data_IF_445311495834
#
_entry.id   IF_445311495834
#
_cell.length_a   1.000
_cell.length_b   1.000
_cell.length_c   1.000
_cell.angle_alpha   90.00
_cell.angle_beta   90.00
_cell.angle_gamma   90.00
#
_symmetry.space_group_name_H-M   'P 1'
#
loop_
_entity.id
_entity.type
_entity.pdbx_description
1 polymer ?
#
# COMPACT_ATOMS: atom_id res chain seq x y z
N UNK A 1 -54.51 -12.97 34.29
CA UNK A 1 -54.24 -14.55 34.11
C UNK A 1 -53.44 -14.75 34.70
N UNK A 2 -53.42 -15.51 35.75
CA UNK A 2 -52.37 -15.84 36.63
C UNK A 2 -51.87 -17.51 36.46
N UNK A 3 -50.50 -17.94 36.50
CA UNK A 3 -50.37 -18.58 35.76
C UNK A 3 -50.72 -19.88 37.01
N UNK A 4 -50.86 -21.42 36.66
CA UNK A 4 -51.61 -22.57 37.87
C UNK A 4 -50.73 -23.22 37.56
N UNK A 5 -49.90 -24.04 38.64
CA UNK A 5 -49.14 -25.37 38.82
C UNK A 5 -50.49 -26.25 38.74
N UNK A 6 -50.27 -27.08 37.97
CA UNK A 6 -51.50 -28.22 38.30
C UNK A 6 -50.39 -29.68 38.24
N UNK A 7 -50.74 -30.24 39.07
CA UNK A 7 -50.47 -32.12 38.85
C UNK A 7 -51.26 -33.17 38.03
N UNK A 8 -50.85 -33.51 37.39
CA UNK A 8 -51.24 -34.24 36.56
C UNK A 8 -52.04 -35.34 37.05
N UNK A 9 -53.43 -35.72 36.73
CA UNK A 9 -54.16 -36.98 37.16
C UNK A 9 -54.41 -37.92 36.25
N UNK A 10 -54.86 -39.12 36.54
CA UNK A 10 -55.13 -39.76 35.50
C UNK A 10 -56.21 -39.30 34.31
N UNK A 11 -57.36 -38.61 34.86
CA UNK A 11 -57.83 -38.16 33.79
C UNK A 11 -57.65 -36.53 33.34
N UNK A 12 -56.07 -36.01 33.67
CA UNK A 12 -55.98 -34.59 33.51
C UNK A 12 -55.98 -34.68 31.88
N UNK A 13 -56.67 -33.94 31.39
CA UNK A 13 -56.37 -33.09 29.64
C UNK A 13 -55.65 -32.96 29.15
N UNK A 14 -53.69 -32.83 29.81
CA UNK A 14 -52.58 -32.20 29.35
C UNK A 14 -51.77 -33.71 29.59
N UNK A 15 -52.47 -35.11 29.55
CA UNK A 15 -51.28 -36.17 29.89
C UNK A 15 -50.93 -36.46 28.62
N UNK A 16 -49.48 -37.09 28.12
CA UNK A 16 -49.24 -37.29 26.82
C UNK A 16 -49.11 -36.27 25.87
N UNK A 17 -49.44 -34.75 26.18
CA UNK A 17 -48.93 -33.98 25.41
C UNK A 17 -47.62 -33.56 25.85
N UNK A 18 -46.78 -33.13 24.85
CA UNK A 18 -45.29 -32.66 24.67
C UNK A 18 -45.48 -31.08 25.24
N UNK A 19 -44.19 -31.08 25.96
CA UNK A 19 -43.43 -29.54 26.10
C UNK A 19 -42.95 -28.60 25.97
N UNK A 20 -43.67 -27.79 25.59
CA UNK A 20 -43.19 -26.55 24.39
C UNK A 20 -41.99 -26.20 24.66
N UNK A 21 -41.12 -26.68 25.50
CA UNK A 21 -39.92 -26.47 25.40
C UNK A 21 -38.52 -27.66 25.28
N UNK A 22 -38.96 -28.61 26.36
CA UNK A 22 -37.92 -29.88 25.93
C UNK A 22 -38.45 -30.97 25.07
N UNK A 23 -39.66 -30.74 24.72
CA UNK A 23 -40.98 -31.74 23.73
C UNK A 23 -40.79 -33.05 23.90
N UNK A 24 -40.40 -33.55 25.42
CA UNK A 24 -41.07 -34.12 26.12
C UNK A 24 -42.39 -34.50 26.36
N UNK A 25 -42.82 -35.65 26.56
CA UNK A 25 -44.28 -36.00 26.83
C UNK A 25 -44.26 -35.46 28.28
N UNK A 26 -45.60 -35.69 29.17
CA UNK A 26 -45.83 -34.85 30.03
C UNK A 26 -46.83 -36.04 30.50
N UNK A 27 -46.11 -36.65 31.78
CA UNK A 27 -46.36 -37.86 32.66
C UNK A 27 -47.60 -37.92 33.31
N UNK A 28 -48.04 -38.79 33.99
CA UNK A 28 -49.48 -38.84 35.23
C UNK A 28 -47.95 -38.46 36.31
N UNK A 29 -48.60 -37.42 37.32
CA UNK A 29 -48.03 -36.81 38.36
C UNK A 29 -47.01 -36.04 38.13
N UNK A 30 -46.70 -35.59 36.86
CA UNK A 30 -46.06 -34.53 36.03
C UNK A 30 -46.39 -33.14 36.74
N UNK A 31 -45.39 -32.14 37.05
CA UNK A 31 -46.01 -30.21 37.56
C UNK A 31 -45.91 -29.85 36.53
N UNK A 32 -46.99 -29.37 36.13
CA UNK A 32 -47.21 -28.35 34.40
C UNK A 32 -47.52 -27.39 34.66
N UNK A 33 -47.10 -26.24 34.16
CA UNK A 33 -47.80 -24.95 34.08
C UNK A 33 -48.82 -24.51 32.23
N UNK A 34 -49.70 -24.50 32.74
CA UNK A 34 -50.50 -24.01 31.20
C UNK A 34 -49.85 -22.30 31.28
N UNK A 35 -49.48 -21.71 29.98
CA UNK A 35 -48.79 -20.52 29.25
C UNK A 35 -50.29 -19.84 29.05
N UNK A 36 -50.79 -18.67 30.15
CA UNK A 36 -51.90 -17.96 30.02
C UNK A 36 -52.08 -17.33 28.72
N UNK A 37 -51.19 -16.89 27.89
CA UNK A 37 -50.72 -16.38 26.68
C UNK A 37 -51.19 -17.31 25.40
N UNK A 38 -51.00 -17.88 25.10
CA UNK A 38 -50.89 -19.07 24.20
C UNK A 38 -51.29 -20.31 24.35
N UNK A 39 -51.84 -20.91 25.80
CA UNK A 39 -51.85 -21.98 26.06
C UNK A 39 -50.87 -23.40 26.17
N UNK A 40 -49.72 -23.44 25.65
CA UNK A 40 -48.83 -24.30 25.70
C UNK A 40 -48.72 -24.92 26.58
N UNK A 41 -48.65 -25.87 27.03
CA UNK A 41 -48.12 -26.62 28.46
C UNK A 41 -46.37 -26.64 28.30
N UNK A 42 -46.10 -26.52 29.97
CA UNK A 42 -45.10 -26.87 29.69
C UNK A 42 -44.28 -27.50 31.44
N UNK A 43 -43.84 -28.59 31.66
CA UNK A 43 -43.37 -29.03 32.81
C UNK A 43 -42.67 -27.77 33.81
N UNK A 44 -43.39 -27.65 35.08
CA UNK A 44 -43.17 -26.82 35.84
C UNK A 44 -41.86 -26.63 35.98
N UNK A 45 -40.41 -27.37 36.08
CA UNK A 45 -39.15 -26.71 35.94
C UNK A 45 -38.50 -26.34 34.47
N UNK A 46 -39.02 -26.75 33.50
CA UNK A 46 -38.88 -25.82 32.51
C UNK A 46 -39.20 -24.39 32.24
N UNK A 47 -40.65 -24.33 32.36
CA UNK A 47 -41.08 -22.96 32.53
C UNK A 47 -39.82 -22.35 33.62
N UNK A 48 -39.70 -23.04 35.16
CA UNK A 48 -38.87 -22.06 35.78
C UNK A 48 -37.47 -21.50 34.96
N UNK A 49 -36.49 -22.62 34.57
CA UNK A 49 -35.16 -22.46 34.15
C UNK A 49 -35.74 -21.95 32.89
N UNK A 50 -36.64 -21.48 31.70
CA UNK A 50 -36.76 -20.78 30.77
C UNK A 50 -36.78 -19.46 31.16
N UNK A 51 -37.09 -19.42 32.33
CA UNK A 51 -37.93 -17.85 32.64
C UNK A 51 -39.49 -17.51 32.54
N UNK A 52 -40.25 -18.28 31.40
CA UNK A 52 -41.51 -18.44 31.18
C UNK A 52 -41.47 -19.46 30.15
N UNK A 53 -42.67 -18.98 28.74
CA UNK A 53 -42.75 -19.88 27.97
C UNK A 53 -42.22 -20.28 26.81
N UNK A 54 -41.91 -21.53 27.08
CA UNK A 54 -40.72 -21.54 25.53
C UNK A 54 -41.08 -22.14 24.18
N UNK A 55 -42.13 -21.43 23.84
CA UNK A 55 -42.66 -21.25 22.58
C UNK A 55 -41.92 -20.69 21.92
N UNK A 56 -41.60 -20.76 20.52
CA UNK A 56 -40.58 -19.61 19.61
C UNK A 56 -42.10 -18.76 19.47
N UNK A 57 -41.87 -17.34 19.35
CA UNK A 57 -42.81 -16.00 19.19
C UNK A 57 -43.64 -15.54 20.65
N UNK A 58 -44.03 -16.44 21.83
CA UNK A 58 -44.44 -15.95 22.93
C UNK A 58 -43.63 -15.42 23.86
N UNK A 59 -43.87 -14.27 24.13
CA UNK A 59 -43.22 -13.23 24.61
C UNK A 59 -43.85 -13.42 26.27
N UNK A 60 -44.17 -14.60 26.90
CA UNK A 60 -44.71 -14.71 27.89
C UNK A 60 -43.78 -14.98 29.04
N UNK A 61 -43.43 -14.35 30.22
CA UNK A 61 -42.58 -14.26 31.14
C UNK A 61 -43.11 -14.97 32.10
N UNK A 62 -42.23 -15.59 33.49
CA UNK A 62 -42.78 -16.25 34.33
C UNK A 62 -42.63 -15.32 35.50
N UNK A 63 -43.99 -15.20 36.31
CA UNK A 63 -44.29 -14.19 37.06
C UNK A 63 -44.67 -14.81 38.15
N UNK A 64 -45.68 -16.35 38.01
CA UNK A 64 -45.83 -16.75 39.80
C UNK A 64 -44.73 -18.01 39.81
N UNK A 65 -44.66 -18.59 39.09
CA UNK A 65 -43.21 -19.68 39.01
C UNK A 65 -41.95 -19.48 38.44
N UNK A 66 -41.62 -18.60 39.28
CA UNK A 66 -40.32 -17.91 38.83
C UNK A 66 -39.19 -18.59 39.08
N UNK A 67 -38.21 -19.39 38.54
CA UNK A 67 -36.60 -20.22 38.77
C UNK A 67 -35.86 -19.17 39.63
N UNK A 68 -34.53 -19.49 39.35
CA UNK A 68 -33.39 -18.74 40.05
C UNK A 68 -32.96 -18.72 38.25
N UNK A 69 -32.71 -17.41 38.38
CA UNK A 69 -31.89 -16.85 37.03
C UNK A 69 -30.60 -16.93 37.04
N UNK A 70 -30.51 -18.16 35.49
CA UNK A 70 -29.19 -18.03 35.05
C UNK A 70 -27.95 -17.49 35.00
N UNK A 71 -26.78 -17.76 35.62
CA UNK A 71 -25.81 -16.78 35.10
C UNK A 71 -25.13 -16.34 33.52
N UNK A 72 -26.37 -15.85 32.68
CA UNK A 72 -26.00 -15.91 31.40
C UNK A 72 -25.37 -14.12 30.81
N UNK A 73 -24.65 -14.14 30.71
CA UNK A 73 -24.14 -12.74 28.86
C UNK A 73 -24.80 -11.48 29.70
N UNK A 74 -24.48 -11.19 31.06
CA UNK A 74 -24.32 -9.13 31.19
C UNK A 74 -23.50 -8.66 30.45
N UNK A 75 -23.57 -7.38 30.68
CA UNK A 75 -22.88 -6.57 29.76
C UNK A 75 -21.46 -6.49 30.18
N UNK A 76 -20.20 -7.04 29.41
CA UNK A 76 -18.50 -7.09 29.63
C UNK A 76 -18.55 -5.68 30.79
N UNK A 77 -17.93 -6.26 31.31
CA UNK A 77 -17.43 -5.80 33.35
C UNK A 77 -16.83 -3.99 32.95
N UNK A 78 -16.65 -3.38 33.21
CA UNK A 78 -16.25 -2.09 32.61
C UNK A 78 -14.63 -2.38 32.52
N UNK A 79 -13.96 -1.87 31.67
CA UNK A 79 -12.51 -2.17 31.99
C UNK A 79 -12.14 -1.15 32.88
N UNK A 80 -11.04 -0.89 33.74
CA UNK A 80 -10.78 -0.31 34.88
C UNK A 80 -9.91 1.07 34.08
N UNK A 81 -9.82 2.04 34.42
CA UNK A 81 -9.68 2.76 34.08
C UNK A 81 -7.61 3.05 33.83
N UNK A 82 -6.74 2.51 34.75
CA UNK A 82 -5.55 2.00 34.03
C UNK A 82 -5.35 1.73 33.06
N UNK A 83 -6.05 0.48 32.62
CA UNK A 83 -6.11 -0.27 31.43
C UNK A 83 -6.05 0.72 30.09
N UNK A 84 -6.98 1.51 30.26
CA UNK A 84 -7.45 2.73 29.08
C UNK A 84 -5.99 3.90 29.51
N UNK A 85 -5.63 4.09 30.08
CA UNK A 85 -4.07 4.66 30.40
C UNK A 85 -3.08 4.54 30.01
N UNK A 86 -3.11 2.78 30.00
CA UNK A 86 -1.74 2.18 29.55
C UNK A 86 -1.68 2.00 28.26
N UNK A 87 -3.06 2.13 27.99
CA UNK A 87 -2.84 1.75 26.13
C UNK A 87 -2.83 3.09 25.64
N UNK A 88 -3.23 4.26 26.27
CA UNK A 88 -3.04 5.22 25.81
C UNK A 88 -1.61 5.89 25.48
N UNK A 89 -0.94 5.70 26.74
CA UNK A 89 0.60 5.64 26.92
C UNK A 89 1.47 4.91 26.15
N UNK A 90 1.24 3.82 25.84
CA UNK A 90 1.81 3.20 24.83
C UNK A 90 1.86 3.78 23.12
N UNK A 91 0.58 4.21 23.06
CA UNK A 91 0.30 4.46 21.60
C UNK A 91 1.08 6.36 21.65
N UNK A 92 0.74 6.93 22.84
CA UNK A 92 1.87 7.75 22.81
C UNK A 92 2.94 7.71 23.02
N UNK A 93 3.77 6.74 23.91
CA UNK A 93 4.97 6.45 22.96
C UNK A 93 5.33 6.14 21.94
N UNK A 94 4.71 5.39 21.29
CA UNK A 94 4.96 4.93 19.74
C UNK A 94 5.31 5.84 18.68
N UNK A 95 4.46 6.85 18.86
CA UNK A 95 4.22 8.30 18.66
C UNK A 95 5.60 9.18 18.62
N UNK A 96 5.80 9.38 19.68
CA UNK A 96 7.13 10.23 20.46
C UNK A 96 8.24 9.37 19.82
N UNK A 97 8.34 8.01 19.71
CA UNK A 97 9.49 6.92 19.50
C UNK A 97 9.42 7.19 17.34
N UNK A 98 8.15 7.32 17.15
CA UNK A 98 8.42 7.46 15.65
C UNK A 98 8.79 8.99 15.24
N UNK A 99 8.51 10.15 16.04
CA UNK A 99 8.83 11.77 15.85
C UNK A 99 10.39 11.94 16.69
N UNK A 100 10.87 11.73 17.24
CA UNK A 100 12.46 11.11 18.41
C UNK A 100 12.99 10.26 17.07
N UNK A 101 13.07 9.39 16.24
CA UNK A 101 13.72 8.37 15.78
C UNK A 101 14.35 9.11 14.78
N UNK A 102 16.24 9.43 14.94
CA UNK A 102 17.06 9.92 13.79
C UNK A 102 16.54 9.75 12.29
N UNK A 103 16.57 10.50 12.04
CA UNK A 103 16.19 10.24 10.27
C UNK A 103 17.79 9.81 9.79
N UNK A 104 17.42 8.52 9.15
CA UNK A 104 18.77 7.73 8.54
C UNK A 104 19.67 8.58 7.87
N UNK A 105 20.75 8.74 8.11
CA UNK A 105 22.06 10.28 7.70
C UNK A 105 21.60 10.13 6.09
N UNK A 106 21.67 11.07 5.35
CA UNK A 106 21.23 11.25 4.22
C UNK A 106 22.49 11.11 3.43
N UNK A 107 22.42 9.82 2.55
CA UNK A 107 23.51 9.41 1.74
C UNK A 107 24.39 10.17 1.42
N UNK A 108 24.01 11.83 0.36
CA UNK A 108 24.76 12.37 0.28
C UNK A 108 25.81 12.87 1.14
N UNK A 109 25.57 13.25 2.10
CA UNK A 109 26.59 13.69 3.06
C UNK A 109 27.32 14.88 3.23
N UNK A 110 26.20 15.86 2.68
CA UNK A 110 26.64 16.97 2.03
C UNK A 110 26.94 17.29 0.78
N UNK A 111 27.27 16.07 0.18
CA UNK A 111 27.99 16.37 -1.58
C UNK A 111 26.40 16.95 -2.38
N UNK A 112 26.62 17.53 -3.17
CA UNK A 112 26.18 17.60 -4.42
C UNK A 112 25.40 16.45 -4.74
N UNK A 113 23.74 16.12 -4.95
CA UNK A 113 23.05 15.59 -5.54
C UNK A 113 22.71 15.65 -6.78
N UNK A 114 23.32 14.41 -7.43
CA UNK A 114 22.50 14.31 -9.00
C UNK A 114 21.45 13.37 -8.75
N UNK A 115 20.35 13.45 -9.26
CA UNK A 115 19.11 12.76 -10.10
C UNK A 115 19.05 11.84 -10.79
N UNK A 116 19.31 11.39 -11.22
CA UNK A 116 19.30 10.40 -12.50
C UNK A 116 18.07 9.28 -12.61
N UNK A 117 17.48 9.48 -13.39
CA UNK A 117 15.97 8.74 -13.64
C UNK A 117 15.72 8.06 -15.30
N UNK A 118 16.73 6.99 -15.02
CA UNK A 118 16.92 6.40 -16.50
C UNK A 118 15.02 5.32 -16.16
N UNK A 119 15.19 4.26 -17.42
CA UNK A 119 14.73 2.94 -17.49
C UNK A 119 15.28 2.12 -17.57
N UNK A 120 15.49 1.13 -16.78
CA UNK A 120 16.52 -0.29 -16.69
C UNK A 120 15.29 -1.46 -16.52
N UNK A 121 15.62 -2.78 -17.33
CA UNK A 121 15.65 -4.05 -16.68
C UNK A 121 16.04 -4.32 -15.32
N UNK A 122 16.23 -5.31 -15.00
CA UNK A 122 16.51 -6.14 -13.73
C UNK A 122 18.48 -6.32 -13.92
N UNK A 123 18.43 -6.45 -15.16
CA UNK A 123 19.66 -6.74 -15.33
C UNK A 123 20.81 -5.33 -14.99
N UNK A 124 20.25 -4.73 -16.39
CA UNK A 124 20.64 -3.36 -16.16
C UNK A 124 20.27 -2.48 -15.10
N UNK A 125 19.62 -2.64 -14.16
CA UNK A 125 19.80 -1.79 -13.19
C UNK A 125 20.86 -2.30 -12.18
N UNK A 126 21.31 -3.60 -11.94
CA UNK A 126 22.36 -4.23 -11.06
C UNK A 126 23.52 -3.73 -11.51
N UNK A 127 23.74 -3.59 -13.01
CA UNK A 127 24.91 -2.99 -13.74
C UNK A 127 25.70 -1.51 -13.40
N UNK A 128 24.19 -0.61 -13.52
CA UNK A 128 23.70 0.73 -13.22
C UNK A 128 24.14 0.65 -11.84
N UNK A 129 23.69 0.20 -10.81
CA UNK A 129 23.71 0.12 -9.26
C UNK A 129 25.24 0.04 -9.17
N UNK A 130 26.02 -0.98 -10.17
CA UNK A 130 27.13 -1.22 -9.49
C UNK A 130 28.35 -0.01 -9.90
N UNK A 131 27.89 0.47 -10.99
CA UNK A 131 28.87 1.76 -11.55
C UNK A 131 28.33 3.12 -11.07
N UNK A 132 27.52 3.52 -10.29
CA UNK A 132 26.83 4.40 -9.48
C UNK A 132 27.50 4.23 -8.23
N UNK A 133 27.79 3.12 -7.26
CA UNK A 133 28.37 2.87 -5.81
C UNK A 133 30.01 2.91 -6.55
N UNK A 134 30.43 2.33 -7.24
CA UNK A 134 31.79 2.64 -7.45
C UNK A 134 32.07 4.46 -7.27
N UNK A 135 31.52 5.13 -8.03
CA UNK A 135 31.54 6.05 -8.71
C UNK A 135 31.38 7.18 -7.19
N UNK A 136 30.02 6.56 -6.50
CA UNK A 136 29.81 7.26 -4.81
C UNK A 136 30.55 6.66 -4.10
N UNK A 137 31.52 5.60 -3.93
CA UNK A 137 32.45 5.19 -3.28
C UNK A 137 33.75 6.18 -3.09
N UNK A 138 34.48 6.88 -4.24
CA UNK A 138 35.14 7.17 -4.83
C UNK A 138 34.63 9.22 -5.01
N UNK A 139 33.72 9.49 -5.19
CA UNK A 139 33.51 11.11 -5.13
C UNK A 139 33.24 11.51 -3.91
N UNK A 140 33.97 12.48 -3.32
CA UNK A 140 34.40 13.01 -2.32
C UNK A 140 32.98 14.57 -2.70
N UNK A 141 32.55 14.70 -3.94
CA UNK A 141 31.50 16.16 -4.12
C UNK A 141 30.36 15.82 -4.26
N UNK A 142 30.25 14.94 -5.68
CA UNK A 142 28.63 14.69 -6.33
C UNK A 142 28.56 13.25 -5.27
N UNK A 143 27.04 13.00 -5.44
CA UNK A 143 26.30 12.17 -5.28
C UNK A 143 25.36 11.56 -5.66
N UNK A 144 25.72 10.50 -6.70
CA UNK A 144 24.40 10.55 -7.74
C UNK A 144 23.27 9.22 -7.45
N UNK A 145 22.09 9.90 -7.04
CA UNK A 145 20.71 9.01 -7.23
C UNK A 145 19.98 8.67 -8.12
N UNK A 146 20.24 7.20 -7.95
CA UNK A 146 19.29 6.51 -9.46
C UNK A 146 18.27 6.43 -8.68
N UNK A 147 17.59 6.49 -9.82
CA UNK A 147 15.79 5.91 -9.83
C UNK A 147 15.50 5.15 -11.46
N UNK A 148 15.16 4.36 -11.00
CA UNK A 148 14.72 3.55 -12.42
C UNK A 148 13.11 3.62 -12.77
N UNK A 149 12.74 3.96 -13.64
CA UNK A 149 11.23 3.72 -13.89
C UNK A 149 11.13 2.57 -15.22
N UNK A 150 9.76 2.04 -15.75
CA UNK A 150 9.22 1.40 -16.80
C UNK A 150 8.87 2.04 -18.07
N UNK A 151 9.16 1.38 -19.36
CA UNK A 151 8.84 2.59 -20.49
C UNK A 151 7.21 3.42 -20.24
N UNK A 152 6.66 2.77 -19.99
CA UNK A 152 5.18 3.25 -19.96
C UNK A 152 4.53 4.12 -18.91
N UNK A 153 5.96 4.41 -17.54
CA UNK A 153 5.75 5.40 -16.57
C UNK A 153 6.61 6.18 -16.67
N UNK A 154 7.99 6.22 -17.54
CA UNK A 154 8.87 7.60 -17.20
C UNK A 154 8.56 8.45 -17.66
N UNK A 155 7.87 8.91 -18.72
CA UNK A 155 7.18 10.13 -19.40
C UNK A 155 6.25 10.98 -18.04
N UNK A 156 5.23 9.95 -18.00
CA UNK A 156 4.39 10.62 -16.87
C UNK A 156 5.23 10.95 -15.37
N UNK A 157 6.18 10.41 -14.92
CA UNK A 157 6.97 10.72 -14.49
C UNK A 157 7.58 12.02 -14.39
N UNK A 158 8.28 11.91 -15.81
CA UNK A 158 8.85 13.34 -15.76
C UNK A 158 8.46 14.41 -16.28
N UNK A 159 7.16 14.21 -16.91
CA UNK A 159 5.96 15.01 -16.79
C UNK A 159 6.08 15.92 -15.45
N UNK A 160 4.97 15.05 -14.45
CA UNK A 160 4.92 14.78 -12.87
C UNK A 160 5.72 15.84 -12.26
N UNK A 161 7.03 15.39 -12.15
CA UNK A 161 7.90 15.51 -11.47
C UNK A 161 8.67 16.84 -12.05
N UNK A 162 8.52 17.38 -13.35
CA UNK A 162 8.76 18.52 -13.48
C UNK A 162 7.94 19.89 -13.61
N UNK A 163 6.92 19.41 -12.97
CA UNK A 163 5.47 20.30 -12.77
C UNK A 163 5.20 20.61 -11.53
N UNK A 164 5.82 19.17 -10.64
CA UNK A 164 5.95 19.73 -9.27
C UNK A 164 7.55 20.14 -8.66
N UNK A 165 8.27 20.76 -9.78
CA UNK A 165 9.72 21.53 -9.12
C UNK A 165 10.51 20.54 -8.87
N UNK A 166 10.52 19.33 -8.81
CA UNK A 166 11.36 18.09 -8.68
C UNK A 166 11.80 17.14 -9.61
N UNK A 167 12.57 18.18 -11.03
CA UNK A 167 12.65 17.46 -12.03
C UNK A 167 14.18 16.60 -11.57
N UNK A 168 14.07 15.47 -12.57
CA UNK A 168 15.65 14.62 -12.28
C UNK A 168 16.57 15.54 -13.03
N UNK A 169 17.72 15.59 -13.13
CA UNK A 169 19.01 16.14 -13.24
C UNK A 169 19.35 15.51 -14.43
N UNK A 170 19.12 14.56 -14.59
CA UNK A 170 19.57 13.74 -15.71
C UNK A 170 18.43 12.41 -16.06
N UNK A 171 18.29 12.36 -17.26
CA UNK A 171 17.17 11.30 -17.64
C UNK A 171 16.96 10.99 -19.16
N UNK A 172 16.24 9.77 -19.26
CA UNK A 172 16.65 9.14 -20.98
C UNK A 172 15.47 8.73 -21.33
N UNK A 173 15.02 8.95 -23.00
CA UNK A 173 14.01 9.09 -23.21
C UNK A 173 14.08 8.24 -24.79
N UNK A 174 12.91 7.23 -24.95
CA UNK A 174 13.05 6.54 -26.02
C UNK A 174 13.17 7.70 -27.62
N UNK A 175 14.03 6.88 -27.79
CA UNK A 175 14.42 7.29 -29.69
C UNK A 175 13.52 7.81 -29.93
N UNK A 176 11.74 7.09 -30.34
CA UNK A 176 10.82 7.60 -31.23
C UNK A 176 9.99 8.59 -30.23
N UNK A 177 10.41 8.90 -29.02
CA UNK A 177 9.59 10.07 -27.76
C UNK A 177 10.24 11.15 -27.42
N UNK A 178 11.87 11.19 -28.01
CA UNK A 178 12.70 12.33 -27.26
C UNK A 178 12.01 13.84 -28.59
N UNK A 179 12.19 13.63 -29.69
CA UNK A 179 11.73 14.67 -30.39
C UNK A 179 10.21 15.81 -30.01
N UNK A 180 9.75 14.68 -29.76
CA UNK A 180 7.80 15.09 -29.34
C UNK A 180 8.32 15.95 -28.08
N UNK A 181 8.87 14.98 -26.94
CA UNK A 181 9.40 15.40 -25.97
C UNK A 181 10.12 16.83 -25.62
N UNK A 182 10.88 16.64 -26.44
CA UNK A 182 11.73 18.44 -26.77
C UNK A 182 10.73 19.44 -27.38
N UNK A 183 10.02 19.16 -28.18
CA UNK A 183 9.34 20.22 -29.04
C UNK A 183 7.71 20.56 -28.16
N UNK A 184 7.31 19.32 -26.80
CA UNK A 184 6.46 19.85 -26.13
C UNK A 184 7.05 20.25 -24.99
N UNK A 185 8.23 19.75 -23.95
CA UNK A 185 8.38 20.37 -22.59
C UNK A 185 9.63 21.24 -23.16
N UNK A 186 10.18 21.48 -23.99
CA UNK A 186 11.22 22.56 -24.15
C UNK A 186 12.33 22.85 -22.98
N UNK A 187 12.39 21.64 -21.76
CA UNK A 187 13.66 21.90 -21.00
C UNK A 187 14.37 20.85 -21.30
N UNK A 188 15.34 20.33 -22.33
CA UNK A 188 16.43 19.71 -22.18
C UNK A 188 17.71 20.90 -22.54
N UNK A 189 18.75 20.80 -21.21
CA UNK A 189 20.09 21.22 -21.16
C UNK A 189 20.85 21.17 -22.65
N UNK A 190 21.59 22.61 -23.37
CA UNK A 190 22.17 22.45 -24.03
C UNK A 190 23.76 22.51 -24.02
N UNK A 191 23.61 20.91 -24.27
CA UNK A 191 25.46 20.06 -24.80
C UNK A 191 26.29 20.59 -25.78
N UNK A 192 25.77 21.34 -26.97
CA UNK A 192 27.07 21.83 -27.79
C UNK A 192 26.80 23.10 -28.04
N UNK A 193 26.95 23.74 -29.53
CA UNK A 193 27.49 25.00 -29.39
C UNK A 193 25.96 25.40 -29.50
N UNK A 194 25.99 27.54 -29.69
CA UNK A 194 25.31 27.57 -30.27
C UNK A 194 24.33 27.46 -31.87
N UNK A 195 25.67 27.05 -32.52
CA UNK A 195 25.51 26.74 -34.31
C UNK A 195 25.43 25.89 -34.73
N UNK A 196 25.25 24.76 -33.55
CA UNK A 196 25.01 23.45 -33.73
C UNK A 196 24.03 22.62 -32.10
N UNK A 197 23.42 23.20 -32.62
CA UNK A 197 22.64 22.90 -31.10
C UNK A 197 22.45 21.16 -30.57
N UNK A 198 22.73 20.70 -29.47
CA UNK A 198 22.90 19.44 -29.12
C UNK A 198 22.26 19.28 -28.05
N UNK A 199 20.49 18.59 -27.84
CA UNK A 199 20.01 18.09 -26.52
C UNK A 199 19.81 17.24 -25.32
N UNK A 200 20.76 16.21 -26.42
CA UNK A 200 20.66 14.78 -25.70
C UNK A 200 21.96 13.82 -26.33
N UNK A 201 22.30 13.10 -25.70
CA UNK A 201 23.45 12.10 -26.22
C UNK A 201 23.03 10.66 -26.45
N UNK A 202 23.19 9.72 -27.20
CA UNK A 202 23.21 7.86 -27.33
C UNK A 202 23.13 7.99 -26.10
N UNK A 203 22.43 6.72 -26.20
CA UNK A 203 22.29 5.58 -24.52
C UNK A 203 23.61 4.47 -25.45
N UNK A 204 24.53 4.07 -24.32
CA UNK A 204 25.64 3.45 -24.79
C UNK A 204 24.73 2.35 -25.46
N UNK A 205 23.67 1.69 -24.98
CA UNK A 205 23.69 0.00 -24.86
C UNK A 205 21.86 0.10 -25.37
N UNK A 206 21.34 0.57 -25.47
CA UNK A 206 19.99 1.45 -25.49
C UNK A 206 19.43 1.81 -26.47
N UNK A 207 18.47 2.06 -27.46
CA UNK A 207 17.58 3.12 -28.29
C UNK A 207 17.12 4.06 -27.92
N UNK A 208 18.04 5.17 -26.95
CA UNK A 208 17.47 5.95 -25.83
C UNK A 208 18.61 6.95 -25.90
N UNK A 209 17.77 7.94 -25.77
CA UNK A 209 18.48 9.81 -25.72
C UNK A 209 18.58 9.78 -24.35
N UNK A 210 19.63 10.10 -23.84
CA UNK A 210 19.93 10.79 -22.62
C UNK A 210 20.13 12.48 -22.13
N UNK A 211 19.51 13.21 -21.60
CA UNK A 211 20.07 14.31 -21.68
C UNK A 211 19.84 15.06 -19.96
N UNK A 212 20.08 16.04 -20.33
CA UNK A 212 19.98 17.38 -18.65
C UNK A 212 19.10 18.15 -18.56
N UNK A 213 18.09 18.21 -17.40
CA UNK A 213 17.35 19.17 -17.78
C UNK A 213 17.32 20.23 -17.69
N UNK A 214 16.97 21.41 -18.12
CA UNK A 214 17.46 22.67 -18.69
C UNK A 214 17.60 23.78 -17.52
N UNK A 215 16.63 23.13 -16.22
CA UNK A 215 16.81 23.99 -15.00
C UNK A 215 17.06 23.22 -13.51
N UNK A 216 17.98 22.22 -14.01
CA UNK A 216 19.08 21.28 -12.98
C UNK A 216 19.73 22.80 -12.11
N UNK A 217 19.69 22.78 -11.04
CA UNK A 217 20.67 23.36 -10.10
C UNK A 217 21.93 23.56 -10.55
N UNK A 218 22.57 22.16 -10.88
CA UNK A 218 23.83 21.54 -10.88
C UNK A 218 24.03 21.12 -11.79
N UNK A 219 24.59 22.27 -13.15
CA UNK A 219 24.38 21.54 -14.52
C UNK A 219 25.71 21.28 -14.75
N UNK A 220 26.65 21.78 -14.79
CA UNK A 220 28.13 21.33 -14.45
C UNK A 220 28.54 19.75 -13.89
N UNK A 221 28.12 19.65 -12.72
CA UNK A 221 28.16 18.67 -12.10
C UNK A 221 27.11 17.56 -13.11
N UNK A 222 26.01 17.93 -13.15
CA UNK A 222 25.06 16.77 -14.20
C UNK A 222 25.96 16.57 -15.27
N UNK A 223 26.53 17.46 -16.39
CA UNK A 223 27.47 16.85 -17.11
C UNK A 223 29.00 16.06 -16.92
N UNK A 224 29.56 16.01 -15.63
CA UNK A 224 30.33 15.34 -15.36
C UNK A 224 30.08 14.16 -15.06
N UNK A 225 28.62 13.76 -14.66
CA UNK A 225 28.00 12.60 -13.98
C UNK A 225 27.62 11.78 -15.73
N UNK A 226 26.93 12.46 -16.42
CA UNK A 226 26.53 12.19 -18.03
C UNK A 226 27.79 11.74 -18.31
N UNK A 227 28.81 12.38 -18.14
CA UNK A 227 30.45 11.84 -19.02
C UNK A 227 30.45 10.43 -18.59
N UNK A 228 30.67 10.27 -17.31
CA UNK A 228 31.01 9.15 -16.47
C UNK A 228 30.11 8.30 -16.73
N UNK A 229 29.00 8.35 -16.75
CA UNK A 229 28.02 7.03 -16.59
C UNK A 229 28.09 6.85 -18.40
N UNK A 230 28.40 7.83 -19.56
CA UNK A 230 28.42 7.53 -20.88
C UNK A 230 30.03 6.64 -21.05
N UNK A 231 30.94 6.90 -20.27
CA UNK A 231 32.31 6.24 -20.56
C UNK A 231 32.21 4.72 -19.61
N UNK A 232 31.34 4.32 -18.32
CA UNK A 232 31.83 3.03 -17.55
C UNK A 232 30.78 2.37 -18.20
N UNK A 233 29.10 2.75 -18.48
CA UNK A 233 28.18 1.89 -19.03
C UNK A 233 28.71 1.12 -20.22
N UNK A 234 27.92 -0.12 -20.44
CA UNK A 234 28.67 -1.19 -21.15
C UNK A 234 28.36 -0.80 -23.12
N UNK A 235 29.27 -0.75 -23.47
CA UNK A 235 28.74 -0.60 -25.56
C UNK A 235 28.22 -1.68 -25.90
N UNK A 236 26.84 -1.23 -26.72
CA UNK A 236 26.46 -2.05 -27.58
C UNK A 236 26.09 -1.94 -29.14
N UNK A 237 26.48 -2.85 -29.92
CA UNK A 237 26.05 -1.97 -31.11
C UNK A 237 24.38 -1.63 -32.07
N UNK A 238 24.05 -0.47 -31.86
CA UNK A 238 22.66 -0.41 -32.04
C UNK A 238 22.32 -0.78 -33.19
N UNK A 239 22.72 -0.83 -34.49
CA UNK A 239 22.54 -0.80 -35.68
C UNK A 239 21.33 -1.56 -35.82
N UNK A 240 21.60 -3.28 -35.57
CA UNK A 240 20.85 -4.10 -35.85
C UNK A 240 19.25 -3.82 -35.34
N UNK A 241 19.32 -3.03 -33.68
CA UNK A 241 17.99 -2.78 -33.25
C UNK A 241 17.00 -2.01 -33.86
N UNK A 242 17.87 -0.58 -34.38
CA UNK A 242 17.24 0.54 -35.12
C UNK A 242 16.66 -0.29 -36.54
N UNK A 243 17.58 -0.72 -37.19
CA UNK A 243 17.06 -1.42 -38.28
C UNK A 243 15.20 -2.57 -37.83
N UNK A 244 15.47 -3.49 -36.47
CA UNK A 244 14.86 -4.13 -36.80
C UNK A 244 13.55 -3.44 -36.43
N UNK A 245 13.77 -1.92 -35.21
CA UNK A 245 12.69 -1.38 -35.11
C UNK A 245 12.19 -0.22 -35.91
N UNK A 246 12.63 0.20 -36.88
CA UNK A 246 12.66 1.09 -37.67
C UNK A 246 12.58 2.46 -37.55
N UNK A 247 13.69 2.63 -36.92
CA UNK A 247 13.64 3.67 -35.94
C UNK A 247 14.78 4.90 -36.67
N UNK A 248 14.95 5.92 -36.87
CA UNK A 248 15.58 6.48 -37.32
C UNK A 248 16.59 7.21 -36.06
N UNK A 249 17.80 7.85 -36.29
CA UNK A 249 18.27 8.77 -34.95
C UNK A 249 17.61 10.02 -35.03
N UNK A 250 17.66 10.75 -33.96
CA UNK A 250 16.79 11.66 -33.70
C UNK A 250 17.47 12.86 -33.90
N UNK A 251 17.04 13.71 -35.01
CA UNK A 251 17.85 15.24 -35.39
C UNK A 251 18.87 16.12 -34.24
N UNK A 252 18.02 15.88 -33.05
CA UNK A 252 19.10 17.23 -31.71
C UNK A 252 19.85 16.25 -30.92
N UNK A 253 20.52 14.88 -31.43
CA UNK A 253 21.21 14.29 -30.54
C UNK A 253 22.63 13.75 -31.34
N UNK A 254 23.60 13.21 -30.18
CA UNK A 254 25.15 13.12 -31.16
C UNK A 254 24.95 11.50 -30.53
N UNK A 255 26.17 10.90 -30.81
CA UNK A 255 26.58 9.79 -30.55
C UNK A 255 27.47 9.69 -29.30
N UNK A 256 27.98 8.85 -28.21
CA UNK A 256 28.70 8.84 -27.25
C UNK A 256 29.75 9.58 -27.60
N UNK A 257 30.87 9.19 -28.66
CA UNK A 257 32.36 9.62 -29.35
C UNK A 257 32.02 11.27 -29.38
N UNK A 258 31.07 11.69 -30.21
CA UNK A 258 30.74 13.17 -31.02
C UNK A 258 30.60 14.04 -29.16
N UNK A 259 30.53 13.08 -28.08
CA UNK A 259 29.47 14.34 -26.95
C UNK A 259 31.09 13.99 -26.63
N UNK A 260 31.43 13.04 -25.92
CA UNK A 260 32.84 13.01 -24.90
C UNK A 260 34.22 13.50 -25.79
N UNK A 261 33.99 14.41 -26.76
CA UNK A 261 35.18 15.07 -27.52
C UNK A 261 34.63 16.33 -27.77
N UNK A 262 33.52 16.76 -27.56
CA UNK A 262 33.21 18.62 -27.01
C UNK A 262 33.96 19.30 -26.49
N UNK A 263 34.51 18.35 -25.55
CA UNK A 263 34.80 19.25 -24.67
C UNK A 263 36.41 18.78 -23.76
N UNK A 264 37.24 18.79 -25.12
CA UNK A 264 38.88 19.08 -25.09
C UNK A 264 38.66 20.37 -25.02
#
# INVERSE_FOLDING_TARGET
MVEKLEVLTEDSRHVGKSCAKCEQKLEIGAEIVECPRCHAVHHADCWKQNGGCGRRGCAQVAKAVVGEKSAGDGPPPPIPPHRILLGLGIVLAVILVSILWPEPPDPAAGRTKIYVLFEASLDEQNELNRIINDFNAESSDIYIELQTSSRSMIENQLVVRMAGGDAPDIFALPYDRYEAMLDQIGAMYQLGDSDNPVYGVQHPSQLRVISIFVHTPHPYEAVEVLRYLLQEMPRRDLTELKEQAHILDPEYMVDVDTFLSLTE
#
